data_IF_662371690613
#
_entry.id   IF_662371690613
#
_cell.length_a   1.000
_cell.length_b   1.000
_cell.length_c   1.000
_cell.angle_alpha   90.00
_cell.angle_beta   90.00
_cell.angle_gamma   90.00
#
_symmetry.space_group_name_H-M   'P 1'
#
loop_
_entity.id
_entity.type
_entity.pdbx_description
1 polymer ?
#
# COMPACT_ATOMS: atom_id res chain seq x y z
N UNK A 1 13.46 -18.65 16.71
CA UNK A 1 13.22 -16.90 16.97
C UNK A 1 11.98 -16.31 16.09
N UNK A 2 11.14 -16.98 16.37
CA UNK A 2 9.92 -16.17 15.14
C UNK A 2 9.13 -15.17 15.78
N UNK A 3 9.55 -14.33 15.83
CA UNK A 3 8.79 -12.31 16.22
C UNK A 3 7.63 -12.58 15.02
N UNK A 4 6.51 -13.26 15.27
CA UNK A 4 5.66 -13.53 14.39
C UNK A 4 4.76 -12.26 15.67
N UNK A 5 4.94 -10.93 15.47
CA UNK A 5 4.34 -10.25 15.93
C UNK A 5 2.75 -10.16 15.37
N UNK A 6 1.96 -9.89 16.54
CA UNK A 6 0.18 -10.25 16.33
C UNK A 6 0.05 -8.57 15.84
N UNK A 7 -0.49 -7.97 14.54
CA UNK A 7 -1.16 -7.17 13.39
C UNK A 7 -0.05 -6.52 12.58
N UNK A 8 0.33 -7.56 11.56
CA UNK A 8 1.12 -7.27 10.91
C UNK A 8 0.48 -6.39 9.87
N UNK A 9 1.24 -5.48 8.62
CA UNK A 9 0.75 -4.71 8.18
C UNK A 9 -0.32 -5.75 6.61
N UNK A 10 0.22 -6.76 6.65
CA UNK A 10 -0.20 -8.36 5.96
C UNK A 10 -2.04 -8.18 6.67
N UNK A 11 -2.42 -8.17 7.76
CA UNK A 11 -3.26 -8.20 8.28
C UNK A 11 -4.58 -6.99 8.44
N UNK A 12 -3.99 -6.15 8.07
CA UNK A 12 -4.43 -4.89 7.73
C UNK A 12 -4.76 -4.61 6.49
N UNK A 13 -4.19 -5.29 5.53
CA UNK A 13 -3.93 -5.18 3.64
C UNK A 13 -3.64 -6.55 3.65
N UNK A 14 -4.85 -7.55 3.58
CA UNK A 14 -4.82 -8.66 2.92
C UNK A 14 -4.94 -9.11 1.35
N UNK A 15 -5.86 -7.55 0.60
CA UNK A 15 -5.57 -7.36 -0.52
C UNK A 15 -4.26 -6.94 -1.48
N UNK A 16 -3.42 -6.08 -0.28
CA UNK A 16 -2.35 -5.68 -1.05
C UNK A 16 -0.98 -6.42 -0.55
N UNK A 17 -1.39 -7.51 0.00
CA UNK A 17 -0.24 -8.19 0.74
C UNK A 17 1.19 -8.56 -0.66
N UNK A 18 1.15 -8.55 -1.62
CA UNK A 18 2.03 -8.82 -2.61
C UNK A 18 2.54 -7.33 -3.15
N UNK A 19 1.83 -6.42 -3.06
CA UNK A 19 2.56 -4.68 -2.62
C UNK A 19 2.75 -4.33 -1.37
N UNK A 20 2.47 -4.92 -0.63
CA UNK A 20 3.19 -4.56 0.62
C UNK A 20 5.01 -5.10 0.92
N UNK A 21 4.96 -6.78 0.25
CA UNK A 21 6.00 -7.47 0.04
C UNK A 21 7.24 -6.91 -1.07
N UNK A 22 6.71 -6.03 -2.05
CA UNK A 22 7.50 -5.31 -3.19
C UNK A 22 7.77 -4.13 -2.60
N UNK A 23 7.08 -3.18 -1.96
CA UNK A 23 7.40 -2.01 -1.32
C UNK A 23 8.91 -2.23 -0.42
N UNK A 24 8.37 -2.95 0.40
CA UNK A 24 9.37 -3.61 1.49
C UNK A 24 10.60 -4.28 0.90
N UNK A 25 10.67 -4.06 -0.15
CA UNK A 25 11.67 -4.63 -0.69
C UNK A 25 12.59 -3.47 -1.67
N UNK A 26 11.65 -2.62 -2.33
CA UNK A 26 11.95 -1.57 -3.00
C UNK A 26 12.28 -0.16 -2.71
N UNK A 27 11.32 -0.11 -1.49
CA UNK A 27 11.23 1.28 -0.96
C UNK A 27 11.32 1.43 0.84
N UNK A 28 12.43 2.46 1.17
CA UNK A 28 13.32 2.22 2.36
C UNK A 28 12.13 2.91 2.95
N UNK A 29 11.65 3.57 2.65
CA UNK A 29 10.24 4.73 3.46
C UNK A 29 9.62 3.89 3.69
N UNK A 30 9.25 2.76 3.02
CA UNK A 30 8.28 2.16 3.31
C UNK A 30 8.56 1.32 4.59
N UNK A 31 9.80 0.81 4.70
CA UNK A 31 10.54 -0.11 5.69
C UNK A 31 11.05 0.85 6.88
N UNK A 32 10.82 1.82 7.21
CA UNK A 32 10.97 2.71 8.26
C UNK A 32 9.87 2.83 8.81
N UNK A 33 8.60 3.36 7.82
CA UNK A 33 6.91 3.13 8.57
C UNK A 33 7.01 1.88 9.12
N UNK A 34 6.77 1.11 8.30
CA UNK A 34 6.52 -0.30 9.35
C UNK A 34 6.97 -0.47 10.40
N UNK A 35 8.83 -0.36 10.14
CA UNK A 35 9.32 -0.58 11.47
C UNK A 35 8.49 0.54 12.94
N UNK A 36 8.61 1.55 12.19
CA UNK A 36 7.81 2.43 13.76
C UNK A 36 6.59 2.08 14.13
N UNK A 37 5.67 1.88 13.30
CA UNK A 37 4.31 0.88 13.31
C UNK A 37 4.42 0.00 14.29
N UNK A 38 5.24 -1.44 14.25
CA UNK A 38 6.00 -2.27 14.81
C UNK A 38 6.21 -1.67 16.08
N UNK A 39 7.59 -0.90 16.22
CA UNK A 39 7.45 -0.22 17.65
C UNK A 39 6.96 0.32 18.53
N UNK A 40 5.73 1.03 18.08
CA UNK A 40 4.56 1.61 18.50
C UNK A 40 3.33 0.55 19.24
N UNK A 41 3.52 -0.58 18.38
CA UNK A 41 2.43 -1.91 18.57
C UNK A 41 2.90 -2.37 19.87
N UNK A 42 4.33 -2.49 19.86
CA UNK A 42 5.25 -3.34 21.15
C UNK A 42 4.84 -2.42 21.91
N UNK A 43 4.59 -0.91 22.07
CA UNK A 43 5.02 0.18 22.77
C UNK A 43 3.35 -0.27 23.83
N UNK A 44 1.97 0.29 22.73
CA UNK A 44 0.85 -0.23 23.29
C UNK A 44 0.78 -1.23 24.35
N UNK A 45 1.31 -2.45 23.29
CA UNK A 45 1.21 -3.77 24.48
C UNK A 45 1.96 -3.67 25.36
N UNK A 46 3.05 -3.27 25.88
CA UNK A 46 3.68 -2.99 26.64
C UNK A 46 2.94 -2.45 27.91
N UNK A 47 1.95 -1.54 27.36
CA UNK A 47 1.53 -0.42 28.43
C UNK A 47 0.11 -1.11 28.95
N UNK A 48 -0.31 -1.81 27.77
CA UNK A 48 -2.02 -2.34 28.14
C UNK A 48 -1.66 -3.68 28.98
N UNK A 49 -0.55 -4.42 28.91
CA UNK A 49 0.35 -5.30 29.96
C UNK A 49 0.49 -5.22 31.45
N UNK A 50 0.24 -3.96 31.61
CA UNK A 50 0.55 -3.77 32.85
C UNK A 50 1.66 -3.41 33.27
N UNK A 51 2.92 -2.79 32.91
CA UNK A 51 3.76 -2.24 33.15
C UNK A 51 4.32 -1.07 33.51
N UNK A 52 3.94 0.05 33.17
CA UNK A 52 4.05 1.42 33.26
C UNK A 52 2.39 2.22 33.94
N UNK A 53 2.58 2.90 35.08
CA UNK A 53 1.61 3.83 34.81
C UNK A 53 1.57 5.02 33.90
N UNK A 54 1.21 4.83 32.82
CA UNK A 54 1.08 5.32 31.89
C UNK A 54 0.10 5.74 31.83
N UNK A 55 -0.30 7.25 31.63
CA UNK A 55 -1.81 8.35 31.86
C UNK A 55 -2.79 7.92 30.66
N UNK A 56 -3.18 7.99 30.54
CA UNK A 56 -4.72 7.19 29.51
C UNK A 56 -4.08 7.86 28.16
N UNK A 57 -4.25 9.47 28.63
CA UNK A 57 -3.33 10.36 27.41
C UNK A 57 -2.28 9.65 26.29
N UNK A 58 -1.31 9.42 27.20
CA UNK A 58 -0.47 9.02 26.46
C UNK A 58 -0.76 7.50 25.47
N UNK A 59 -1.58 6.74 25.99
CA UNK A 59 -1.93 5.97 25.01
C UNK A 59 -2.95 6.35 24.34
N UNK A 60 -3.53 6.99 24.19
CA UNK A 60 -4.51 7.96 22.90
C UNK A 60 -3.38 8.29 22.12
N UNK A 61 -2.60 8.80 22.51
CA UNK A 61 -1.60 9.35 21.86
C UNK A 61 -0.62 8.58 20.83
N UNK A 62 -0.39 7.19 21.46
CA UNK A 62 0.12 6.50 20.71
C UNK A 62 -0.93 5.76 19.82
N UNK A 63 -2.04 5.83 20.23
CA UNK A 63 -3.03 5.20 19.32
C UNK A 63 -3.22 6.02 18.03
N UNK A 64 -3.17 7.55 18.74
CA UNK A 64 -3.43 8.47 17.47
C UNK A 64 -2.32 7.85 16.15
N UNK A 65 -1.03 8.11 16.65
CA UNK A 65 0.39 7.90 16.00
C UNK A 65 0.16 6.64 15.02
N UNK A 66 -0.51 5.51 16.12
CA UNK A 66 -0.50 4.22 15.05
C UNK A 66 -1.50 4.54 13.79
N UNK A 67 -2.31 5.08 13.70
CA UNK A 67 -3.65 5.37 12.85
C UNK A 67 -2.96 6.96 11.93
N UNK A 68 -2.31 7.28 12.07
CA UNK A 68 -0.99 7.94 11.31
C UNK A 68 -0.11 7.31 10.86
N UNK A 69 0.35 6.52 11.42
CA UNK A 69 1.65 5.64 10.52
C UNK A 69 0.76 4.56 9.56
N UNK A 70 -0.63 4.25 9.73
CA UNK A 70 -1.16 3.60 8.43
C UNK A 70 -2.04 4.36 7.66
N UNK A 71 -1.94 5.93 7.79
CA UNK A 71 -2.57 6.38 6.78
C UNK A 71 -1.70 6.89 5.98
N UNK A 72 -0.36 7.21 6.48
CA UNK A 72 0.78 7.01 5.33
C UNK A 72 1.35 6.16 4.58
N UNK A 73 1.22 4.86 5.25
CA UNK A 73 1.43 3.26 4.56
C UNK A 73 0.54 3.24 3.24
N UNK A 74 -1.39 3.54 3.16
CA UNK A 74 -2.31 3.17 2.72
C UNK A 74 -1.88 4.73 1.50
N UNK A 75 -1.57 5.75 1.81
CA UNK A 75 -1.02 6.60 0.60
C UNK A 75 0.03 6.20 -0.21
N UNK A 76 1.29 5.63 0.48
CA UNK A 76 2.27 5.02 -0.07
C UNK A 76 2.04 3.87 -1.33
N UNK A 77 1.14 2.87 -0.23
CA UNK A 77 0.36 1.61 -1.02
C UNK A 77 -0.11 2.44 -2.64
N UNK A 78 -1.10 3.32 -2.36
CA UNK A 78 -1.94 4.11 -3.27
C UNK A 78 -1.01 4.46 -4.47
N UNK A 79 0.01 5.96 -4.02
CA UNK A 79 1.16 6.16 -4.88
C UNK A 79 2.10 4.79 -5.62
N UNK A 80 1.76 4.14 -5.12
CA UNK A 80 2.91 2.81 -5.66
C UNK A 80 1.59 2.36 -7.02
N UNK A 81 0.67 2.12 -6.47
CA UNK A 81 -0.23 1.30 -7.31
C UNK A 81 -0.47 2.24 -8.70
N UNK A 82 -0.56 3.83 -8.28
CA UNK A 82 -0.69 4.45 -9.04
C UNK A 82 0.73 4.51 -10.36
N UNK A 83 1.78 5.00 -9.67
CA UNK A 83 2.73 4.23 -10.76
C UNK A 83 2.71 3.04 -11.68
N UNK A 84 2.60 2.25 -11.22
CA UNK A 84 2.10 0.93 -11.18
C UNK A 84 1.25 1.04 -12.92
N UNK A 85 -0.16 1.74 -12.67
CA UNK A 85 -1.09 2.05 -13.57
C UNK A 85 -0.20 2.51 -14.76
N UNK A 86 0.26 3.81 -14.01
CA UNK A 86 0.61 5.02 -15.24
C UNK A 86 2.38 3.95 -16.32
N UNK A 87 2.69 3.42 -15.83
CA UNK A 87 3.73 2.41 -16.38
C UNK A 87 3.33 1.44 -17.33
N UNK A 88 1.71 1.14 -17.20
CA UNK A 88 0.71 0.36 -17.99
C UNK A 88 -0.09 0.92 -18.63
N UNK A 89 -0.09 2.30 -18.90
CA UNK A 89 -0.72 3.90 -19.89
C UNK A 89 -0.41 4.48 -20.67
N UNK A 90 0.57 3.76 -21.49
CA UNK A 90 0.00 4.03 -22.94
C UNK A 90 1.22 4.18 -24.12
N UNK A 91 1.41 3.33 -25.31
CA UNK A 91 1.03 4.24 -26.15
C UNK A 91 -0.17 3.82 -27.28
N UNK A 92 -0.87 4.25 -27.91
CA UNK A 92 -1.71 3.75 -28.91
C UNK A 92 -1.05 4.33 -30.19
N UNK A 93 -0.59 3.55 -30.79
CA UNK A 93 -0.74 4.09 -32.25
C UNK A 93 -1.41 3.40 -33.38
N UNK A 94 -2.19 3.72 -33.88
CA UNK A 94 -2.54 3.22 -35.56
C UNK A 94 -2.23 2.03 -36.27
N UNK A 95 -2.82 0.74 -36.17
CA UNK A 95 -2.54 -0.23 -37.07
C UNK A 95 -3.51 -1.16 -37.81
N UNK A 96 -4.85 -0.53 -37.32
CA UNK A 96 -5.47 -1.70 -37.97
C UNK A 96 -6.86 -0.81 -38.65
N UNK A 97 -6.67 -1.39 -40.16
CA UNK A 97 -7.89 -0.22 -40.68
C UNK A 97 -7.65 1.10 -41.65
N UNK A 98 -6.51 1.09 -42.50
CA UNK A 98 -6.94 1.47 -44.47
C UNK A 98 -8.27 0.55 -44.66
N UNK A 99 -8.99 1.24 -44.22
CA UNK A 99 -10.29 0.45 -45.36
C UNK A 99 -10.96 2.05 -46.04
N UNK A 100 -10.01 2.13 -46.94
CA UNK A 100 -10.29 3.15 -48.49
C UNK A 100 -9.87 2.09 -49.36
N UNK A 101 -10.84 1.63 -50.10
CA UNK A 101 -10.56 1.37 -51.29
C UNK A 101 -12.09 1.37 -51.84
N UNK A 102 -12.46 2.51 -52.66
CA UNK A 102 -13.54 2.71 -53.41
C UNK A 102 -13.96 1.58 -53.91
N UNK A 103 -15.23 2.00 -54.84
CA UNK A 103 -15.75 1.75 -56.14
C UNK A 103 -16.58 0.52 -57.04
N UNK A 104 -17.88 0.93 -56.13
CA UNK A 104 -18.85 0.63 -57.24
C UNK A 104 -19.65 -0.36 -57.81
N UNK A 105 -21.24 -0.43 -58.22
CA UNK A 105 -22.53 -1.20 -57.79
C UNK A 105 -22.74 -2.05 -58.70
N UNK A 106 -23.45 -3.07 -57.95
CA UNK A 106 -24.43 -3.45 -58.46
C UNK A 106 -25.08 -3.38 -60.25
N UNK A 107 -24.75 -4.90 -61.07
CA UNK A 107 -25.59 -5.03 -61.95
C UNK A 107 -25.10 -6.00 -62.77
N UNK A 108 -26.04 -7.37 -62.73
CA UNK A 108 -26.45 -8.23 -64.12
C UNK A 108 -26.94 -9.35 -64.02
#
# INVERSE_FOLDING_TARGET
>A
MSAHTPHELHEEFPHDAAMLTRLKLTDNHFCNLAGRYHALNRSIHRIEVEIECSSDAYLTRLKKQRLMLLDEIAALIEDAESKLVETQATPTPAAARLFGRNGDPITA
#
